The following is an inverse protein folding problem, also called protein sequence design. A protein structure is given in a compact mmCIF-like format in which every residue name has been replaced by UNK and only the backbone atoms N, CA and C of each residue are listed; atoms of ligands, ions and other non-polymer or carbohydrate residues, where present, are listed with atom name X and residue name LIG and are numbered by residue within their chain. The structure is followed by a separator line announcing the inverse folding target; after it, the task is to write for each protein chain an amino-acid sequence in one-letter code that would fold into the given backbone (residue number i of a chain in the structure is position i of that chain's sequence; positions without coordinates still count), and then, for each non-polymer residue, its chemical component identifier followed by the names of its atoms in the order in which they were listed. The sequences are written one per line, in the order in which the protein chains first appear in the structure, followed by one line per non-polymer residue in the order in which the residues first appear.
data_IF_185309428699
#
_entry.id   IF_185309428699
#
_cell.length_a   1.000
_cell.length_b   1.000
_cell.length_c   1.000
_cell.angle_alpha   90.00
_cell.angle_beta   90.00
_cell.angle_gamma   90.00
#
_symmetry.space_group_name_H-M   'P 1'
#
loop_
_entity.id
_entity.type
_entity.pdbx_description
1 polymer ?
#
# COMPACT_ATOMS: atom_id res chain seq x y z
N UNK A 1 1.27 4.37 -39.86
CA UNK A 1 2.49 3.98 -39.44
C UNK A 1 2.35 4.72 -37.72
N UNK A 2 1.74 3.84 -37.11
CA UNK A 2 2.32 4.41 -35.62
C UNK A 2 1.25 2.88 -35.60
N UNK A 3 2.02 1.70 -35.16
CA UNK A 3 1.62 -0.09 -35.05
C UNK A 3 2.31 -0.93 -33.99
N UNK A 4 2.76 0.76 -33.05
CA UNK A 4 4.03 0.09 -31.87
C UNK A 4 3.58 0.57 -30.52
N UNK A 5 2.36 0.62 -30.17
CA UNK A 5 1.68 0.42 -28.96
C UNK A 5 1.51 -0.78 -28.25
N UNK A 6 1.86 -1.80 -28.80
CA UNK A 6 2.23 -3.59 -28.46
C UNK A 6 2.48 -4.03 -27.31
N UNK A 7 3.56 -2.92 -26.47
CA UNK A 7 4.72 -3.23 -25.60
C UNK A 7 4.85 -3.13 -25.00
N UNK A 8 3.87 -2.67 -23.88
CA UNK A 8 3.35 -2.35 -22.39
C UNK A 8 2.28 -2.81 -21.94
N UNK A 9 1.55 -2.71 -22.95
CA UNK A 9 -0.15 -4.21 -22.33
C UNK A 9 -0.10 -5.23 -22.32
N UNK A 10 1.01 -6.46 -22.94
CA UNK A 10 1.82 -7.45 -22.53
C UNK A 10 2.29 -8.31 -21.42
N UNK A 11 2.80 -7.37 -20.58
CA UNK A 11 3.20 -7.92 -19.00
C UNK A 11 2.03 -8.85 -18.42
N UNK A 12 2.58 -10.25 -18.52
CA UNK A 12 1.87 -11.18 -17.83
C UNK A 12 1.63 -11.15 -16.59
N UNK A 13 1.39 -10.14 -16.51
CA UNK A 13 -0.28 -10.36 -14.87
C UNK A 13 -1.09 -11.15 -15.42
N UNK A 14 -0.87 -12.43 -14.87
CA UNK A 14 -1.67 -13.97 -14.97
C UNK A 14 -2.72 -13.09 -14.15
N UNK A 15 -4.20 -14.03 -14.72
CA UNK A 15 -5.76 -13.35 -15.21
C UNK A 15 -6.13 -12.65 -14.03
N UNK A 16 -5.51 -11.34 -13.72
CA UNK A 16 -6.40 -10.47 -13.54
C UNK A 16 -7.58 -9.67 -13.55
N UNK A 17 -8.85 -10.13 -13.45
CA UNK A 17 -10.23 -9.75 -13.84
C UNK A 17 -10.05 -8.97 -14.79
N UNK A 18 -9.70 -9.65 -15.97
CA UNK A 18 -9.59 -8.91 -17.83
C UNK A 18 -10.18 -9.08 -18.68
N UNK A 19 -11.09 -8.99 -19.54
CA UNK A 19 -11.63 -9.56 -20.98
C UNK A 19 -10.97 -9.76 -21.97
N UNK A 20 -10.79 -11.05 -22.58
CA UNK A 20 -10.50 -11.86 -23.09
C UNK A 20 -10.21 -10.82 -24.45
N UNK A 21 -10.81 -9.91 -24.56
CA UNK A 21 -11.18 -9.11 -25.91
C UNK A 21 -10.30 -7.81 -25.47
N UNK A 22 -9.46 -7.30 -26.49
CA UNK A 22 -8.91 -5.79 -26.05
C UNK A 22 -9.49 -5.30 -26.19
N UNK A 23 -10.65 -5.12 -27.13
CA UNK A 23 -11.50 -3.79 -27.39
C UNK A 23 -12.58 -4.28 -26.03
N UNK A 24 -13.10 -5.35 -25.46
CA UNK A 24 -14.39 -4.75 -24.63
C UNK A 24 -13.46 -4.42 -23.04
N UNK A 25 -12.00 -4.78 -22.93
CA UNK A 25 -11.29 -4.32 -22.23
C UNK A 25 -11.07 -2.83 -21.64
N UNK A 26 -11.00 -2.18 -23.00
CA UNK A 26 -10.63 -0.81 -23.46
C UNK A 26 -12.00 -0.27 -23.13
N UNK A 27 -13.42 -0.61 -23.64
CA UNK A 27 -14.49 0.08 -23.39
C UNK A 27 -15.35 -0.10 -22.16
N UNK A 28 -14.56 -1.00 -21.75
CA UNK A 28 -15.12 -1.22 -19.67
C UNK A 28 -14.12 -0.24 -19.11
N UNK A 29 -12.79 0.34 -19.27
CA UNK A 29 -12.25 0.85 -18.42
C UNK A 29 -12.13 2.33 -19.21
N UNK A 30 -12.93 2.78 -19.90
CA UNK A 30 -13.20 4.37 -20.74
C UNK A 30 -14.92 4.43 -19.80
N UNK A 31 -15.42 3.17 -19.81
CA UNK A 31 -16.75 3.42 -18.82
C UNK A 31 -16.54 3.90 -17.12
N UNK A 32 -15.54 2.88 -17.05
CA UNK A 32 -15.31 2.90 -15.25
C UNK A 32 -14.33 4.26 -15.38
N UNK A 33 -14.05 4.41 -15.79
CA UNK A 33 -13.61 5.73 -15.26
C UNK A 33 -14.31 6.91 -15.57
N UNK A 34 -15.35 7.07 -17.00
CA UNK A 34 -16.08 8.15 -16.79
C UNK A 34 -17.48 8.09 -15.88
N UNK A 35 -17.29 7.20 -15.23
CA UNK A 35 -18.68 6.72 -14.35
C UNK A 35 -17.78 7.65 -12.92
N UNK A 36 -16.43 7.25 -13.05
CA UNK A 36 -16.09 8.19 -11.40
C UNK A 36 -15.92 9.33 -11.81
N UNK A 37 -16.07 10.17 -12.40
CA UNK A 37 -15.64 11.33 -12.77
C UNK A 37 -16.77 12.59 -11.70
N UNK A 38 -18.03 12.47 -11.35
CA UNK A 38 -18.47 13.49 -10.32
C UNK A 38 -17.96 12.91 -8.87
N UNK A 39 -17.19 11.72 -8.96
CA UNK A 39 -16.44 11.54 -7.68
C UNK A 39 -15.03 12.11 -7.18
N UNK A 40 -14.50 12.12 -8.64
CA UNK A 40 -13.02 12.79 -8.62
C UNK A 40 -13.46 14.40 -8.51
N UNK A 41 -14.25 14.80 -9.16
CA UNK A 41 -14.57 16.08 -8.89
C UNK A 41 -14.89 16.72 -7.50
N UNK A 42 -15.71 16.20 -6.86
CA UNK A 42 -16.07 15.73 -5.58
C UNK A 42 -14.52 15.97 -4.21
N UNK A 43 -13.88 14.53 -4.75
CA UNK A 43 -12.77 14.06 -3.92
C UNK A 43 -11.48 15.29 -4.19
N UNK A 44 -11.45 16.06 -5.40
CA UNK A 44 -10.43 16.70 -5.83
C UNK A 44 -10.52 18.37 -4.81
N UNK A 45 -11.73 18.80 -5.27
CA UNK A 45 -12.59 19.79 -4.38
C UNK A 45 -12.42 20.04 -3.07
N UNK A 46 -12.88 18.98 -2.38
CA UNK A 46 -12.62 18.48 -0.85
C UNK A 46 -11.27 18.44 -0.32
N UNK A 47 -10.76 17.52 -1.52
CA UNK A 47 -9.25 17.41 -0.56
C UNK A 47 -8.37 18.84 -0.44
N UNK A 48 -8.86 19.43 -1.56
CA UNK A 48 -8.11 21.13 -1.66
C UNK A 48 -8.50 21.78 -1.01
N UNK A 49 -9.75 21.87 -0.67
CA UNK A 49 -10.51 23.45 -0.02
C UNK A 49 -10.45 22.60 2.02
N UNK A 50 -10.25 20.90 2.03
CA UNK A 50 -9.94 20.92 3.17
C UNK A 50 -8.12 20.89 3.76
N UNK A 51 -7.29 21.23 2.80
CA UNK A 51 -5.74 21.04 2.70
C UNK A 51 -5.21 22.58 3.15
N UNK A 52 -6.24 23.52 2.24
CA UNK A 52 -6.40 25.08 2.27
C UNK A 52 -6.72 25.63 3.53
N UNK A 53 -7.71 24.53 4.50
CA UNK A 53 -8.03 24.90 5.87
C UNK A 53 -7.27 24.99 6.63
N UNK A 54 -6.67 24.02 6.57
CA UNK A 54 -5.45 22.94 7.42
C UNK A 54 -4.15 23.87 7.35
N UNK A 55 -4.29 24.25 6.22
CA UNK A 55 -2.77 25.00 6.13
C UNK A 55 -3.07 26.09 7.09
N UNK A 56 -4.21 26.85 6.85
CA UNK A 56 -4.57 28.20 7.69
C UNK A 56 -4.64 28.17 9.46
N UNK A 57 -5.25 26.62 9.18
CA UNK A 57 -4.71 25.91 10.60
C UNK A 57 -4.00 26.13 11.88
N UNK A 58 -3.17 25.55 10.73
CA UNK A 58 -1.75 24.65 11.32
C UNK A 58 -0.54 26.18 11.39
N UNK A 59 -0.16 26.73 10.14
CA UNK A 59 0.63 27.78 9.85
C UNK A 59 0.12 29.23 11.18
N UNK A 60 -1.05 29.50 11.39
CA UNK A 60 -1.25 30.97 12.33
C UNK A 60 -1.00 30.25 13.85
N UNK A 61 -0.78 29.39 14.40
CA UNK A 61 -0.89 29.23 15.99
C UNK A 61 0.45 28.18 16.27
N UNK A 62 1.27 27.42 15.00
CA UNK A 62 2.47 26.65 15.44
C UNK A 62 3.29 26.96 14.55
N UNK A 63 3.73 27.72 13.70
CA UNK A 63 4.88 27.97 12.74
C UNK A 63 5.10 26.80 12.39
N UNK A 64 5.04 25.80 11.81
CA UNK A 64 4.87 24.25 11.21
C UNK A 64 4.78 24.05 9.80
N UNK A 65 5.62 24.33 9.43
CA UNK A 65 6.03 25.02 7.41
C UNK A 65 5.80 24.31 7.32
N UNK A 66 7.00 22.84 7.64
CA UNK A 66 7.05 21.56 6.79
C UNK A 66 5.43 20.68 6.39
N UNK A 67 4.42 20.81 7.77
CA UNK A 67 3.37 20.17 7.75
C UNK A 67 2.53 21.28 6.68
N UNK A 68 2.19 22.14 6.89
CA UNK A 68 1.95 23.45 5.80
C UNK A 68 2.55 22.81 4.27
N UNK A 69 3.74 22.83 4.07
CA UNK A 69 4.42 22.33 2.86
C UNK A 69 3.73 21.11 1.91
N UNK A 70 3.44 20.09 2.77
CA UNK A 70 2.86 18.54 2.27
C UNK A 70 1.28 19.33 2.22
N UNK A 71 0.37 20.00 2.91
CA UNK A 71 -0.79 20.20 2.78
C UNK A 71 -0.80 20.99 1.21
N UNK A 72 -0.23 22.21 1.48
CA UNK A 72 -0.11 22.92 0.33
C UNK A 72 0.17 22.18 -1.31
N UNK A 73 0.90 20.98 -1.60
CA UNK A 73 1.95 20.44 -2.43
C UNK A 73 0.19 19.38 -2.59
N UNK A 74 -0.20 18.48 -1.79
CA UNK A 74 -1.94 17.90 -1.98
C UNK A 74 -2.44 18.70 -2.71
N UNK A 75 -3.38 20.06 -1.94
CA UNK A 75 -4.05 21.13 -2.18
C UNK A 75 -3.73 21.38 -3.93
N UNK A 76 -2.21 21.58 -4.27
CA UNK A 76 -1.74 22.05 -5.80
C UNK A 76 -2.19 20.72 -6.71
N UNK A 77 -1.80 19.79 -6.16
CA UNK A 77 -1.75 18.46 -6.68
C UNK A 77 -3.49 18.00 -7.43
N UNK A 78 -4.45 18.79 -6.29
CA UNK A 78 -5.46 17.98 -6.49
C UNK A 78 -6.40 19.18 -7.17
N UNK A 79 -5.82 20.82 -7.23
CA UNK A 79 -6.31 21.74 -8.07
C UNK A 79 -5.54 21.56 -9.39
N UNK A 80 -4.39 20.93 -9.95
CA UNK A 80 -4.03 20.69 -11.35
C UNK A 80 -4.92 19.65 -11.76
N UNK A 81 -5.26 18.35 -11.07
CA UNK A 81 -6.05 17.02 -11.70
C UNK A 81 -7.59 17.80 -11.54
N UNK A 82 -8.14 18.83 -10.61
CA UNK A 82 -9.48 19.46 -10.83
C UNK A 82 -9.61 20.20 -12.18
N UNK A 83 -8.33 21.18 -12.59
CA UNK A 83 -8.40 21.78 -13.57
C UNK A 83 -8.12 21.26 -14.94
N UNK A 84 -7.35 20.07 -14.97
CA UNK A 84 -7.28 19.06 -15.89
C UNK A 84 -8.84 18.27 -16.72
N UNK A 85 -9.15 17.48 -15.20
CA UNK A 85 -10.49 17.15 -15.19
C UNK A 85 -11.71 18.28 -15.58
N UNK A 86 -11.90 19.32 -15.22
CA UNK A 86 -12.74 20.19 -16.04
C UNK A 86 -12.59 20.96 -17.53
N UNK A 87 -11.21 21.34 -17.46
CA UNK A 87 -10.55 22.07 -18.88
C UNK A 87 -10.09 21.13 -20.23
N UNK A 88 -9.58 19.71 -19.57
CA UNK A 88 -9.45 18.73 -20.65
C UNK A 88 -9.65 17.32 -20.01
N UNK A 89 -11.13 17.13 -19.94
CA UNK A 89 -11.68 15.82 -19.75
C UNK A 89 -10.90 14.69 -20.13
N UNK A 90 -11.13 14.39 -21.52
CA UNK A 90 -10.54 13.38 -22.47
C UNK A 90 -8.81 13.05 -21.75
N UNK A 91 -8.02 14.35 -21.75
CA UNK A 91 -6.71 14.00 -21.53
C UNK A 91 -6.97 13.58 -19.92
N UNK A 92 -7.96 14.39 -19.24
CA UNK A 92 -8.06 13.33 -18.14
C UNK A 92 -8.05 12.36 -17.98
N UNK A 93 -9.14 11.19 -18.90
CA UNK A 93 -9.47 9.82 -18.77
C UNK A 93 -8.56 9.24 -19.50
N UNK A 94 -8.04 9.76 -20.38
CA UNK A 94 -7.22 9.17 -21.03
C UNK A 94 -6.08 8.40 -20.23
N UNK A 95 -5.36 9.72 -19.29
CA UNK A 95 -4.07 9.30 -18.36
C UNK A 95 -4.71 9.10 -16.63
N UNK A 96 -5.89 8.91 -16.36
CA UNK A 96 -6.37 9.05 -14.84
C UNK A 96 -5.47 8.32 -14.15
N UNK A 97 -5.52 7.49 -14.76
CA UNK A 97 -4.96 5.88 -13.58
C UNK A 97 -3.27 6.51 -13.30
N UNK A 98 -2.32 7.27 -14.32
CA UNK A 98 -1.12 7.40 -14.06
C UNK A 98 -1.15 8.95 -13.20
N UNK A 99 -1.92 9.70 -13.23
CA UNK A 99 -2.11 11.00 -12.37
C UNK A 99 -2.60 10.69 -10.99
N UNK A 100 -3.54 10.02 -11.27
CA UNK A 100 -3.86 9.23 -10.00
C UNK A 100 -2.60 8.34 -9.17
N UNK A 101 -2.27 7.60 -9.95
CA UNK A 101 -0.84 6.98 -9.80
C UNK A 101 0.37 7.58 -9.01
N UNK A 102 0.45 9.01 -9.62
CA UNK A 102 1.63 9.50 -9.41
C UNK A 102 1.00 10.82 -8.36
N UNK A 103 -0.41 11.12 -8.39
CA UNK A 103 -0.82 11.49 -6.82
C UNK A 103 -0.52 10.59 -5.34
N UNK A 104 -0.49 9.37 -5.63
CA UNK A 104 -0.12 8.43 -4.66
C UNK A 104 1.14 8.43 -4.48
N UNK A 105 1.63 8.06 -5.46
CA UNK A 105 3.62 7.88 -5.09
C UNK A 105 4.28 9.47 -4.72
N UNK A 106 3.64 10.64 -5.21
CA UNK A 106 4.06 11.74 -4.83
C UNK A 106 4.14 11.90 -3.58
N UNK A 107 2.74 11.68 -3.16
CA UNK A 107 2.09 11.90 -1.86
C UNK A 107 2.94 10.96 -0.56
N UNK A 108 3.22 10.37 -0.67
CA UNK A 108 4.18 9.28 -0.25
C UNK A 108 5.29 9.35 -0.23
N UNK A 109 5.74 10.00 -1.33
CA UNK A 109 7.32 10.31 -1.14
C UNK A 109 7.64 12.16 0.10
N UNK A 110 6.79 12.72 -0.53
CA UNK A 110 6.90 13.94 0.26
C UNK A 110 6.47 13.40 1.53
N UNK A 111 5.61 13.18 2.26
CA UNK A 111 5.09 12.83 3.32
C UNK A 111 6.50 11.99 4.43
N UNK A 112 7.04 11.64 3.07
CA UNK A 112 8.57 11.08 4.00
C UNK A 112 9.31 11.54 4.53
N UNK A 113 9.52 12.66 3.86
CA UNK A 113 10.75 14.22 3.84
C UNK A 113 10.02 14.94 4.57
N UNK A 114 8.55 14.90 4.68
CA UNK A 114 8.39 16.58 5.77
C UNK A 114 7.63 15.75 6.95
N UNK A 115 7.52 14.84 7.32
CA UNK A 115 6.64 14.36 8.48
C UNK A 115 8.34 14.12 9.52
N UNK A 116 8.36 15.67 10.47
CA UNK A 116 9.02 15.04 11.32
C UNK A 116 8.08 13.75 12.14
N UNK A 117 8.30 12.81 12.31
CA UNK A 117 7.96 11.29 12.93
C UNK A 117 6.31 11.97 14.47
N UNK A 118 5.89 12.00 14.54
CA UNK A 118 5.33 12.77 15.66
C UNK A 118 5.69 12.50 17.16
N UNK A 119 5.91 14.01 17.78
CA UNK A 119 6.63 13.22 18.95
C UNK A 119 5.48 13.45 20.42
N UNK A 120 4.93 11.87 20.11
CA UNK A 120 4.09 11.76 21.38
C UNK A 120 4.78 10.95 21.60
N UNK A 121 5.25 10.77 23.31
CA UNK A 121 5.82 10.12 23.86
C UNK A 121 4.69 8.26 24.19
N UNK A 122 4.55 7.79 23.09
CA UNK A 122 4.22 6.24 22.66
C UNK A 122 5.32 5.08 24.14
N UNK A 123 5.95 5.78 25.10
CA UNK A 123 6.74 5.41 25.79
C UNK A 123 6.48 5.92 27.41
N UNK A 124 5.79 6.40 27.43
CA UNK A 124 5.26 6.68 29.16
C UNK A 124 5.81 5.53 30.05
N UNK A 125 6.72 5.64 30.57
CA UNK A 125 6.40 4.26 31.96
C UNK A 125 5.13 3.92 32.55
N UNK A 126 4.81 4.66 32.92
CA UNK A 126 2.73 3.88 32.96
C UNK A 126 2.67 3.22 31.44
N UNK A 127 2.67 2.89 30.80
CA UNK A 127 2.25 2.36 29.47
C UNK A 127 2.19 0.83 29.62
N UNK A 128 2.23 -0.11 30.99
CA UNK A 128 1.90 -1.29 31.12
C UNK A 128 0.32 -1.59 31.00
N UNK A 129 -0.39 -1.96 30.19
CA UNK A 129 -1.45 -2.13 30.37
C UNK A 129 -2.11 -2.34 28.32
N UNK A 130 -3.02 -3.05 28.36
CA UNK A 130 -4.05 -3.21 27.00
C UNK A 130 -4.20 -2.04 26.06
N UNK A 131 -4.78 -1.32 26.68
CA UNK A 131 -4.69 -0.07 26.29
C UNK A 131 -3.86 1.11 25.50
N UNK A 132 -2.75 0.67 26.53
CA UNK A 132 -1.01 1.48 26.45
C UNK A 132 -0.47 0.58 25.02
N UNK A 133 -0.94 -0.59 24.76
CA UNK A 133 -0.07 -1.07 23.60
C UNK A 133 -1.23 -1.22 22.28
N UNK A 134 -2.57 -1.10 22.27
CA UNK A 134 -3.22 -0.84 21.45
C UNK A 134 -3.23 0.68 20.98
N UNK A 135 -2.43 1.94 22.33
CA UNK A 135 -2.28 3.13 21.63
C UNK A 135 -1.04 3.14 20.60
N UNK A 136 -0.30 2.39 20.90
CA UNK A 136 1.18 2.27 20.13
C UNK A 136 1.60 1.86 18.90
N UNK A 137 0.78 0.76 19.05
CA UNK A 137 0.09 0.39 17.46
C UNK A 137 -0.51 1.28 16.56
N UNK A 138 -1.68 2.04 17.05
CA UNK A 138 -2.53 2.80 16.62
C UNK A 138 -1.65 4.03 16.18
N UNK A 139 -0.63 4.41 16.95
CA UNK A 139 0.21 5.67 16.96
C UNK A 139 1.50 5.05 15.36
N UNK A 140 1.83 4.28 15.58
CA UNK A 140 2.84 3.70 14.76
C UNK A 140 2.24 2.97 13.15
N UNK A 141 0.93 2.73 12.85
CA UNK A 141 -0.33 2.69 11.84
C UNK A 141 0.00 3.68 11.68
N UNK A 142 -0.70 5.29 12.27
CA UNK A 142 -1.08 5.90 11.91
C UNK A 142 0.41 6.96 11.19
N UNK A 143 1.38 6.92 11.87
CA UNK A 143 2.65 7.43 11.73
C UNK A 143 3.47 7.23 10.19
N UNK A 144 3.32 5.77 9.95
CA UNK A 144 3.59 4.97 8.88
C UNK A 144 3.41 5.10 7.63
N UNK A 145 2.67 6.31 7.53
CA UNK A 145 1.26 7.21 6.29
C UNK A 145 0.49 5.20 5.67
N UNK A 146 0.61 4.31 6.83
CA UNK A 146 0.01 3.03 6.07
C UNK A 146 -1.98 3.81 5.71
N UNK A 147 -2.21 4.28 6.67
CA UNK A 147 -3.99 4.41 6.70
C UNK A 147 -4.31 5.01 5.17
N UNK A 148 -3.15 6.09 5.04
CA UNK A 148 -3.67 7.19 3.98
C UNK A 148 -3.40 6.96 2.30
N UNK A 149 -2.82 6.05 2.58
CA UNK A 149 -2.63 5.14 1.31
C UNK A 149 -3.62 4.05 0.94
N UNK A 150 -3.78 3.67 2.04
CA UNK A 150 -5.34 2.56 2.04
C UNK A 150 -6.85 3.59 1.46
N UNK A 151 -6.64 4.63 2.64
CA UNK A 151 -7.50 5.52 1.95
C UNK A 151 -7.84 5.80 0.48
N UNK A 152 -6.57 6.78 -0.02
CA UNK A 152 -6.22 7.07 -1.30
C UNK A 152 -6.71 6.04 -2.43
N UNK A 153 -6.20 4.90 -1.95
CA UNK A 153 -6.72 3.80 -3.31
C UNK A 153 -8.58 3.25 -2.82
N UNK A 154 -9.16 3.39 -1.96
CA UNK A 154 -10.03 3.50 -1.56
C UNK A 154 -11.12 4.44 -2.35
N UNK A 155 -10.58 5.76 -2.07
CA UNK A 155 -10.86 7.14 -2.57
C UNK A 155 -11.08 7.04 -4.19
N UNK A 156 -10.41 6.74 -4.66
CA UNK A 156 -9.49 7.27 -5.71
C UNK A 156 -9.11 6.11 -6.49
N UNK A 157 -10.47 4.79 -6.99
CA UNK A 157 -9.82 3.41 -7.47
C UNK A 157 -9.44 3.35 -8.70
N UNK A 158 -8.36 2.89 -9.41
CA UNK A 158 -7.82 2.20 -10.47
C UNK A 158 -8.32 1.16 -10.69
N UNK A 159 -8.39 1.07 -12.34
CA UNK A 159 -8.69 -0.84 -12.68
C UNK A 159 -7.47 -1.65 -11.93
N UNK A 160 -7.76 -2.34 -11.15
CA UNK A 160 -6.35 -3.70 -10.60
C UNK A 160 -5.25 -3.79 -11.58
N UNK A 161 -5.61 -3.94 -12.22
CA UNK A 161 -4.15 -3.63 -13.12
C UNK A 161 -2.78 -2.64 -12.48
N UNK A 162 -3.52 -1.47 -12.90
CA UNK A 162 -3.03 0.20 -12.25
C UNK A 162 -2.51 -0.13 -10.84
N UNK A 163 -4.20 -0.34 -9.74
CA UNK A 163 -3.58 -0.35 -8.74
C UNK A 163 -2.73 -1.16 -8.34
N UNK A 164 -2.44 -2.28 -8.55
CA UNK A 164 -0.83 -2.96 -8.11
C UNK A 164 0.07 -2.46 -8.28
N UNK A 165 0.34 -1.76 -9.45
CA UNK A 165 1.12 -1.32 -10.23
C UNK A 165 1.39 -0.13 -9.36
N UNK A 166 0.96 1.11 -9.21
CA UNK A 166 0.63 2.06 -8.15
C UNK A 166 1.15 1.83 -6.60
N UNK A 167 0.53 0.54 -6.15
CA UNK A 167 0.55 0.47 -4.90
C UNK A 167 1.96 -0.18 -4.54
N UNK A 168 2.41 -1.23 -5.20
CA UNK A 168 3.89 -1.87 -5.59
C UNK A 168 4.75 -0.57 -5.55
N UNK A 169 5.03 0.21 -6.97
CA UNK A 169 5.60 1.22 -6.19
C UNK A 169 5.51 2.21 -5.16
N UNK A 170 4.43 2.36 -4.36
CA UNK A 170 4.97 2.99 -3.12
C UNK A 170 5.11 1.93 -2.25
N UNK A 171 4.74 0.64 -2.03
CA UNK A 171 5.16 -0.27 -0.99
C UNK A 171 6.59 -0.09 -1.25
N UNK A 172 7.14 -0.14 -2.62
CA UNK A 172 8.39 -0.20 -2.89
C UNK A 172 9.45 1.16 -2.32
N UNK A 173 8.74 2.36 -2.39
CA UNK A 173 9.69 3.34 -1.92
C UNK A 173 9.35 3.79 -0.31
N UNK A 174 8.43 3.07 0.45
CA UNK A 174 8.18 3.27 1.63
C UNK A 174 9.64 1.93 2.06
N UNK A 175 9.52 1.17 1.53
CA UNK A 175 10.69 -0.19 1.76
C UNK A 175 12.22 -0.04 1.35
N UNK A 176 12.79 1.20 0.49
CA UNK A 176 13.72 1.45 0.50
C UNK A 176 14.88 1.97 1.50
N UNK A 177 16.18 1.16 1.74
CA UNK A 177 17.14 1.59 2.86
C UNK A 177 17.08 2.62 3.35
N UNK A 178 17.37 3.84 2.73
CA UNK A 178 17.36 4.97 3.87
C UNK A 178 16.25 5.29 4.42
N UNK A 179 14.97 5.02 4.04
CA UNK A 179 13.50 5.41 4.25
C UNK A 179 13.15 4.50 5.32
N UNK A 180 13.93 2.95 5.46
CA UNK A 180 13.49 2.16 6.70
C UNK A 180 14.51 2.48 7.59
N UNK A 181 15.54 2.70 7.35
CA UNK A 181 16.60 3.01 8.81
C UNK A 181 16.56 4.68 8.98
N UNK A 182 15.41 5.27 8.35
CA UNK A 182 15.23 6.67 9.16
C UNK A 182 13.70 6.36 10.32
N UNK A 183 12.90 5.08 9.36
CA UNK A 183 11.83 5.15 10.27
C UNK A 183 12.43 4.23 12.00
N UNK A 184 12.79 3.33 11.46
CA UNK A 184 13.57 2.33 12.35
C UNK A 184 14.39 3.11 13.60
N UNK A 185 15.69 4.61 13.27
CA UNK A 185 15.73 5.25 14.05
C UNK A 185 14.52 6.46 15.01
N UNK A 186 13.58 6.75 13.99
CA UNK A 186 12.45 6.82 15.11
C UNK A 186 11.83 6.36 16.05
N UNK A 187 11.89 5.42 15.46
CA UNK A 187 10.94 4.18 16.00
C UNK A 187 11.66 3.61 17.59
N UNK A 188 13.20 3.40 17.24
CA UNK A 188 14.23 3.36 18.55
C UNK A 188 14.01 4.69 19.54
N UNK A 189 14.40 5.80 18.40
CA UNK A 189 14.10 6.64 19.69
C UNK A 189 12.96 7.10 20.59
N UNK A 190 12.08 5.95 20.53
CA UNK A 190 10.79 6.65 21.45
C UNK A 190 11.19 5.42 23.01
N UNK A 191 12.18 4.35 22.72
CA UNK A 191 12.66 4.06 24.10
C UNK A 191 12.44 2.14 23.90
N UNK A 192 13.57 1.63 24.62
CA UNK A 192 13.65 0.18 24.78
C UNK A 192 12.40 -0.41 24.90
N UNK A 193 10.86 -0.29 25.30
CA UNK A 193 10.11 -1.22 25.43
C UNK A 193 9.16 -1.06 24.09
N UNK A 194 9.97 0.01 23.03
CA UNK A 194 9.30 -0.13 21.11
C UNK A 194 9.83 -1.63 21.46
N UNK A 195 11.47 -1.59 21.27
CA UNK A 195 12.26 -2.81 20.73
C UNK A 195 11.66 -4.05 21.08
N UNK A 196 11.06 -4.03 22.38
CA UNK A 196 10.58 -5.20 23.30
C UNK A 196 9.10 -5.72 22.53
N UNK A 197 8.07 -4.75 22.42
CA UNK A 197 6.85 -4.88 21.36
C UNK A 197 7.11 -5.20 20.05
N UNK A 198 8.28 -4.94 19.13
CA UNK A 198 8.53 -5.20 17.73
C UNK A 198 8.83 -7.38 18.03
N UNK A 199 9.45 -7.24 19.17
CA UNK A 199 10.15 -9.02 19.06
C UNK A 199 9.02 -9.59 19.66
N UNK A 200 8.16 -9.04 20.33
CA UNK A 200 6.77 -9.97 20.92
C UNK A 200 5.91 -10.18 19.43
N UNK A 201 5.66 -8.73 18.57
CA UNK A 201 4.84 -9.26 17.40
C UNK A 201 5.42 -9.94 16.52
N UNK A 202 6.98 -10.40 16.36
CA UNK A 202 7.29 -11.15 15.84
C UNK A 202 7.61 -12.72 16.20
N UNK A 203 7.32 -12.52 17.57
CA UNK A 203 7.25 -13.91 18.08
C UNK A 203 5.57 -14.46 17.99
N UNK A 204 4.80 -13.42 17.57
CA UNK A 204 3.29 -13.93 17.42
C UNK A 204 3.12 -14.54 15.86
N UNK A 205 4.15 -13.78 15.20
CA UNK A 205 3.92 -13.83 13.77
C UNK A 205 4.54 -15.44 13.37
N UNK A 206 5.74 -15.77 14.44
CA UNK A 206 6.53 -16.89 13.89
C UNK A 206 5.29 -17.95 14.12
N UNK A 207 4.25 -18.15 15.55
CA UNK A 207 3.05 -18.96 16.16
C UNK A 207 2.45 -18.90 14.87
N UNK A 208 1.95 -17.83 14.15
CA UNK A 208 0.95 -17.80 13.38
C UNK A 208 1.21 -18.68 11.72
N UNK A 209 2.67 -18.20 11.03
CA UNK A 209 3.10 -18.64 10.47
C UNK A 209 2.81 -20.52 10.39
N UNK A 210 3.52 -20.59 11.30
CA UNK A 210 3.15 -22.37 11.80
C UNK A 210 2.03 -22.76 12.02
N UNK A 211 0.77 -22.19 11.71
CA UNK A 211 -0.06 -22.57 11.96
C UNK A 211 -0.41 -22.65 10.17
N UNK A 212 -0.16 -22.08 9.53
CA UNK A 212 -0.40 -22.39 8.06
C UNK A 212 0.67 -22.90 6.66
N UNK A 213 1.89 -22.64 7.47
CA UNK A 213 2.79 -23.03 6.67
C UNK A 213 3.30 -25.24 6.84
N UNK A 214 2.92 -25.42 5.58
CA UNK A 214 2.94 -27.13 5.74
C UNK A 214 4.41 -27.80 5.99
N UNK A 215 4.98 -28.41 6.97
CA UNK A 215 5.76 -29.11 7.09
C UNK A 215 6.91 -29.42 6.22
N UNK A 216 8.12 -28.93 5.66
CA UNK A 216 8.99 -28.84 6.61
C UNK A 216 9.19 -27.41 7.19
N UNK A 217 8.69 -26.90 6.40
CA UNK A 217 9.01 -24.84 6.20
C UNK A 217 8.27 -24.91 7.93
N UNK A 218 7.68 -25.02 8.58
CA UNK A 218 6.63 -24.76 9.63
C UNK A 218 8.22 -24.91 10.72
N UNK A 219 9.15 -26.21 10.43
CA UNK A 219 9.96 -26.13 10.94
C UNK A 219 11.26 -25.10 11.03
N UNK A 220 11.67 -25.11 10.08
CA UNK A 220 12.55 -23.51 9.72
C UNK A 220 12.22 -22.02 10.20
N UNK A 221 10.41 -21.95 10.57
CA UNK A 221 10.23 -20.96 11.16
C UNK A 221 10.08 -20.92 12.51
N UNK A 222 9.87 -22.44 12.88
CA UNK A 222 10.06 -22.18 14.48
C UNK A 222 11.26 -22.54 14.70
N UNK A 223 12.49 -22.08 14.50
CA UNK A 223 14.08 -21.97 14.99
C UNK A 223 14.39 -20.62 15.41
N UNK A 224 14.01 -20.26 16.97
CA UNK A 224 14.21 -19.41 17.51
C UNK A 224 15.39 -18.72 17.37
N UNK A 225 15.80 -18.08 15.71
CA UNK A 225 16.90 -17.34 15.57
C UNK A 225 16.29 -16.21 16.50
N UNK A 226 17.01 -15.47 17.26
CA UNK A 226 17.12 -14.11 17.72
C UNK A 226 17.34 -12.81 16.55
N UNK A 227 16.27 -12.39 15.96
CA UNK A 227 16.49 -11.54 14.99
C UNK A 227 17.33 -10.25 15.39
N UNK A 228 17.63 -9.79 14.91
CA UNK A 228 18.55 -8.64 15.31
C UNK A 228 17.83 -7.74 15.75
N UNK A 229 17.46 -7.11 16.29
CA UNK A 229 16.48 -5.60 16.32
C UNK A 229 15.95 -4.97 15.85
N UNK A 230 16.94 -4.38 14.49
CA UNK A 230 16.90 -4.13 13.46
C UNK A 230 15.85 -4.85 12.58
N UNK A 231 16.04 -6.03 12.17
CA UNK A 231 15.48 -7.09 11.93
C UNK A 231 13.80 -7.10 11.99
N UNK A 232 13.26 -7.37 13.30
CA UNK A 232 12.22 -7.47 14.04
C UNK A 232 11.49 -6.44 13.69
N UNK A 233 11.73 -4.70 13.96
CA UNK A 233 11.34 -3.63 13.36
C UNK A 233 10.93 -3.62 12.23
N UNK A 234 11.34 -3.49 11.07
CA UNK A 234 11.48 -3.85 9.30
C UNK A 234 10.82 -5.00 9.23
N UNK A 235 10.47 -6.32 9.70
CA UNK A 235 9.51 -7.24 9.34
C UNK A 235 8.35 -6.96 9.57
N UNK A 236 7.80 -6.75 11.25
CA UNK A 236 6.49 -5.89 11.43
C UNK A 236 6.06 -4.70 10.61
N UNK A 237 6.90 -3.73 10.29
CA UNK A 237 6.51 -2.41 9.50
C UNK A 237 6.12 -2.95 8.11
N UNK A 238 7.16 -3.74 7.26
CA UNK A 238 6.99 -4.40 6.26
C UNK A 238 5.52 -4.91 5.68
N UNK A 239 5.56 -5.84 6.82
CA UNK A 239 4.18 -6.71 6.81
C UNK A 239 2.62 -5.60 7.22
N UNK A 240 2.77 -4.75 8.22
CA UNK A 240 1.32 -3.59 8.16
C UNK A 240 1.82 -3.20 6.71
N UNK A 241 2.62 -2.67 5.79
CA UNK A 241 2.48 -1.65 4.82
C UNK A 241 1.85 -2.87 3.71
N UNK A 242 2.69 -4.03 4.09
CA UNK A 242 1.81 -4.76 2.89
C UNK A 242 0.61 -5.43 3.11
N UNK A 243 0.05 -5.36 4.15
CA UNK A 243 -1.84 -5.86 4.78
C UNK A 243 -2.34 -4.29 4.42
N UNK A 244 -2.35 -3.39 5.27
CA UNK A 244 -3.03 -2.25 4.83
C UNK A 244 -3.03 -1.20 3.39
N UNK A 245 -2.06 -1.33 3.25
CA UNK A 245 -1.20 -0.21 1.62
C UNK A 245 -1.44 -0.98 0.51
N UNK A 246 -1.64 -2.39 0.44
CA UNK A 246 -1.77 -3.42 -0.38
C UNK A 246 -2.43 -4.74 -0.69
N UNK A 247 -2.87 -5.43 0.38
CA UNK A 247 -3.80 -6.27 0.20
C UNK A 247 -5.09 -5.81 0.36
N UNK A 248 -5.01 -5.58 1.61
CA UNK A 248 -6.79 -5.01 1.98
C UNK A 248 -7.35 -4.22 0.47
N UNK A 249 -6.57 -3.13 0.57
CA UNK A 249 -7.28 -2.26 -0.67
C UNK A 249 -7.36 -2.75 -1.84
N UNK A 250 -6.13 -3.64 -2.57
CA UNK A 250 -6.96 -4.86 -3.69
C UNK A 250 -7.56 -5.77 -3.61
N UNK A 251 -7.81 -6.22 -2.66
CA UNK A 251 -9.18 -6.77 -2.12
C UNK A 251 -10.18 -6.31 -2.46
N UNK A 252 -10.40 -5.05 -1.42
CA UNK A 252 -11.73 -4.49 -1.77
C UNK A 252 -11.98 -3.58 -3.07
N UNK A 253 -10.81 -3.53 -3.56
CA UNK A 253 -11.13 -2.94 -5.07
C UNK A 253 -11.23 -4.35 -6.49
N UNK A 254 -10.61 -5.47 -6.36
CA UNK A 254 -11.23 -6.64 -6.85
C UNK A 254 -12.41 -7.43 -6.77
N UNK A 255 -13.02 -6.61 -5.57
CA UNK A 255 -14.13 -7.38 -4.96
C UNK A 255 -15.08 -6.60 -6.07
N UNK A 256 -14.99 -5.13 -6.33
CA UNK A 256 -15.54 -4.45 -6.43
C UNK A 256 -15.66 -4.23 -8.15
N UNK A 257 -14.63 -4.16 -8.63
CA UNK A 257 -14.46 -4.49 -9.95
C UNK A 257 -14.71 -5.18 -10.63
N UNK A 258 -14.62 -6.50 -9.84
CA UNK A 258 -15.54 -8.20 -10.55
C UNK A 258 -16.70 -7.83 -10.77
N UNK A 259 -17.39 -6.62 -9.54
CA UNK A 259 -19.06 -6.83 -9.77
C UNK A 259 -19.45 -5.72 -11.10
N UNK A 260 -18.67 -4.37 -11.52
CA UNK A 260 -18.90 -3.90 -12.48
C UNK A 260 -18.20 -4.34 -14.10
N UNK A 261 -17.80 -5.35 -13.39
CA UNK A 261 -17.07 -6.09 -15.17
C UNK A 261 -18.77 -6.63 -15.28
N UNK A 262 -18.92 -7.37 -14.40
CA UNK A 262 -19.61 -8.94 -14.52
C UNK A 262 -21.24 -7.86 -15.17
N UNK A 263 -21.54 -6.90 -14.34
CA UNK A 263 -22.56 -5.58 -14.79
C UNK A 263 -22.44 -5.12 -16.12
N UNK A 264 -21.02 -4.59 -16.47
CA UNK A 264 -20.52 -4.00 -17.78
C UNK A 264 -20.96 -5.70 -18.77
N UNK A 265 -20.23 -6.54 -18.40
CA UNK A 265 -20.92 -7.86 -19.61
C UNK A 265 -22.12 -8.23 -19.48
N UNK A 266 -22.65 -8.19 -19.04
CA UNK A 266 -23.97 -8.41 -18.84
C UNK A 266 -24.42 -6.85 -19.71
N UNK A 267 -24.11 -5.86 -19.73
CA UNK A 267 -24.94 -4.69 -20.75
C UNK A 267 -24.80 -5.10 -21.43
N UNK A 268 -23.42 -5.79 -22.27
CA UNK A 268 -23.14 -6.05 -23.85
C UNK A 268 -23.39 -7.51 -24.11
N UNK A 269 -24.72 -7.70 -23.35
CA UNK A 269 -25.21 -9.26 -23.79
C UNK A 269 -23.97 -10.31 -24.16
N UNK A 270 -23.07 -10.05 -23.39
CA UNK A 270 -22.26 -10.88 -23.44
C UNK A 270 -21.82 -12.15 -22.56
N UNK A 271 -23.03 -13.25 -23.01
CA UNK A 271 -22.87 -14.57 -21.78
C UNK A 271 -21.21 -14.96 -21.62
N UNK A 272 -20.48 -15.23 -22.73
CA UNK A 272 -19.35 -16.05 -22.43
C UNK A 272 -18.30 -14.97 -22.22
N UNK A 273 -18.34 -13.85 -21.90
CA UNK A 273 -17.72 -13.08 -20.81
C UNK A 273 -17.83 -12.95 -19.41
N UNK A 274 -19.44 -12.92 -19.10
CA UNK A 274 -19.59 -13.40 -17.70
C UNK A 274 -19.40 -14.43 -17.68
N UNK A 275 -19.31 -15.27 -17.82
CA UNK A 275 -18.92 -17.11 -17.42
C UNK A 275 -17.26 -16.95 -17.93
N UNK A 276 -17.07 -16.28 -18.68
CA UNK A 276 -14.97 -16.36 -18.03
C UNK A 276 -15.06 -15.46 -17.26
N UNK A 277 -15.36 -14.39 -16.39
CA UNK A 277 -15.30 -13.73 -15.35
C UNK A 277 -15.65 -14.61 -14.27
N UNK A 278 -16.70 -15.16 -14.37
CA UNK A 278 -16.84 -16.36 -13.27
C UNK A 278 -16.08 -17.30 -12.75
N UNK A 279 -15.53 -17.84 -13.55
CA UNK A 279 -14.46 -19.50 -14.00
C UNK A 279 -13.16 -18.37 -13.51
N UNK A 280 -12.79 -17.27 -13.86
CA UNK A 280 -11.88 -16.65 -13.05
C UNK A 280 -11.63 -16.21 -11.98
N UNK A 281 -13.27 -16.00 -11.41
CA UNK A 281 -13.04 -15.67 -10.14
C UNK A 281 -13.45 -16.74 -9.17
N UNK A 282 -13.82 -18.39 -9.30
CA UNK A 282 -13.44 -19.21 -8.95
C UNK A 282 -12.32 -19.91 -8.83
N UNK A 283 -11.10 -19.98 -10.07
CA UNK A 283 -10.28 -20.22 -10.34
C UNK A 283 -9.24 -19.19 -9.10
N UNK A 284 -9.60 -18.32 -8.70
CA UNK A 284 -8.64 -17.13 -8.02
C UNK A 284 -9.41 -17.49 -6.51
N UNK A 285 -10.54 -18.12 -6.43
CA UNK A 285 -11.69 -18.67 -5.44
C UNK A 285 -11.32 -17.17 -4.23
N UNK A 286 -12.44 -16.04 -5.13
CA UNK A 286 -12.49 -14.70 -4.44
C UNK A 286 -12.71 -14.61 -2.57
N UNK A 287 -13.41 -15.88 -2.63
CA UNK A 287 -13.88 -16.43 -0.99
C UNK A 287 -12.33 -16.28 -0.18
N UNK A 288 -10.76 -17.72 -0.46
CA UNK A 288 -9.91 -17.13 0.38
C UNK A 288 -8.97 -16.77 -0.58
N UNK A 289 -9.37 -15.38 -1.20
CA UNK A 289 -8.51 -14.40 -1.55
C UNK A 289 -7.78 -13.81 -0.59
N UNK A 290 -8.51 -13.39 0.62
CA UNK A 290 -8.33 -13.26 2.28
C UNK A 290 -6.78 -13.82 2.57
N UNK A 291 -7.06 -15.41 2.17
CA UNK A 291 -5.48 -16.68 2.56
C UNK A 291 -4.64 -16.06 1.59
N UNK A 292 -4.98 -16.02 -0.12
CA UNK A 292 -3.78 -16.06 -0.78
C UNK A 292 -3.10 -14.30 -0.26
N UNK A 293 -3.95 -13.67 0.09
CA UNK A 293 -3.30 -12.38 0.26
C UNK A 293 -2.42 -12.13 1.28
N UNK A 294 -3.02 -13.03 2.40
CA UNK A 294 -2.59 -13.23 3.88
C UNK A 294 -1.44 -14.04 3.30
N UNK A 295 -1.82 -15.30 3.14
CA UNK A 295 -0.43 -15.85 2.59
C UNK A 295 0.88 -15.26 1.76
N UNK A 296 0.37 -14.50 0.08
CA UNK A 296 1.53 -13.68 -0.10
C UNK A 296 2.19 -12.71 0.36
N UNK A 297 1.48 -11.79 1.46
CA UNK A 297 2.03 -10.95 2.87
C UNK A 297 2.82 -11.31 3.56
N UNK A 298 2.56 -13.08 4.27
CA UNK A 298 3.12 -14.22 4.94
C UNK A 298 4.17 -14.58 4.22
N UNK A 299 4.33 -14.49 2.90
CA UNK A 299 5.27 -15.48 1.76
C UNK A 299 6.09 -14.04 2.14
N UNK A 300 6.03 -12.70 1.52
CA UNK A 300 6.88 -11.99 1.81
C UNK A 300 7.85 -11.37 2.69
N UNK A 301 6.95 -11.61 3.60
CA UNK A 301 7.44 -11.32 4.64
C UNK A 301 8.48 -12.54 5.46
N UNK A 302 8.10 -13.94 4.90
CA UNK A 302 9.26 -14.66 4.91
C UNK A 302 10.41 -14.76 4.07
N UNK A 303 10.19 -13.88 3.00
CA UNK A 303 10.99 -13.71 2.33
C UNK A 303 12.10 -12.40 2.51
N UNK A 304 11.10 -11.78 3.25
CA UNK A 304 12.29 -10.39 3.78
C UNK A 304 12.97 -10.90 5.21
N UNK A 305 12.75 -12.03 5.80
CA UNK A 305 13.12 -12.60 6.87
C UNK A 305 14.35 -13.18 6.82
N UNK A 306 14.02 -14.26 5.50
CA UNK A 306 15.19 -15.13 4.74
C UNK A 306 16.40 -14.23 4.33
N UNK A 307 16.13 -12.89 3.96
CA UNK A 307 17.15 -11.92 2.80
C UNK A 307 17.38 -11.11 4.06
N UNK A 308 17.20 -10.90 5.60
CA UNK A 308 17.56 -9.66 6.47
C UNK A 308 18.83 -11.15 7.13
N UNK A 309 18.08 -12.13 7.39
CA UNK A 309 19.01 -13.72 8.28
C UNK A 309 20.54 -13.90 7.38
N UNK A 310 20.07 -13.98 5.74
CA UNK A 310 21.16 -14.06 5.11
C UNK A 310 22.19 -12.83 5.40
N UNK A 311 21.40 -11.51 5.07
CA UNK A 311 22.30 -10.36 5.06
C UNK A 311 23.02 -10.13 6.80
N UNK A 312 22.61 -10.60 7.28
CA UNK A 312 23.37 -10.56 8.40
C UNK A 312 23.92 -12.09 8.77
N UNK A 313 24.21 -13.03 8.17
CA UNK A 313 25.08 -13.95 8.31
C UNK A 313 26.81 -13.97 7.29
N UNK A 314 25.86 -13.22 6.27
CA UNK A 314 26.91 -12.62 5.13
C UNK A 314 28.02 -11.52 6.01
N UNK A 315 27.25 -10.85 6.64
CA UNK A 315 27.76 -9.66 7.87
C UNK A 315 28.76 -9.81 8.78
N UNK A 316 28.10 -11.14 9.50
CA UNK A 316 29.23 -11.67 10.16
C UNK A 316 30.30 -12.59 9.94
N UNK A 317 30.06 -13.09 8.49
CA UNK A 317 31.05 -13.77 8.30
C UNK A 317 31.88 -12.84 7.54
N UNK A 318 31.95 -11.81 7.64
CA UNK A 318 32.77 -10.77 6.54
C UNK A 318 33.73 -10.17 7.87
N UNK A 319 32.66 -10.39 8.93
CA UNK A 319 33.67 -9.74 10.61
C UNK A 319 34.74 -10.39 10.96
N UNK A 320 34.25 -11.96 10.84
CA UNK A 320 35.36 -13.05 10.72
C UNK A 320 36.52 -13.77 10.01
N UNK A 321 35.97 -13.21 8.58
CA UNK A 321 37.50 -13.26 7.88
C UNK A 321 38.18 -11.83 7.81
N UNK A 322 38.45 -10.91 8.85
CA UNK A 322 39.02 -9.66 8.91
C UNK A 322 40.15 -9.64 10.14
N UNK A 323 39.85 -11.04 10.81
CA UNK A 323 40.61 -11.54 11.54
C UNK A 323 42.01 -12.28 11.79
#
# INVERSE_FOLDING_TARGET
MYDKAAGIDAMPLGPLLAFSSGAHEAAFVRRFHTARLPADLFNFSMVMTCNLALVLLKMVPHGRWDSAALLLHDALASAVLLGLLQGRREAYLCHRSLLIGMLHVGHTMISMHVQPMSPTPTCSPDSTGPLAALRFWIVEVLGQLVPWTAVFACVLPLPIKHAVWSQAVTVGALLLPPVAARRRRVSLQLCPTADARYNRAVAVLNTALTMVLPPPMAVWVLTPHPLPDAAAFYLITTLMQLLASFALPLLWLARREWRARIQFARGQRDAAAVASLHRQAQQWRLGPIEWTALSAALWCIGLCIARTAAQSRWAALAADNVT
#
